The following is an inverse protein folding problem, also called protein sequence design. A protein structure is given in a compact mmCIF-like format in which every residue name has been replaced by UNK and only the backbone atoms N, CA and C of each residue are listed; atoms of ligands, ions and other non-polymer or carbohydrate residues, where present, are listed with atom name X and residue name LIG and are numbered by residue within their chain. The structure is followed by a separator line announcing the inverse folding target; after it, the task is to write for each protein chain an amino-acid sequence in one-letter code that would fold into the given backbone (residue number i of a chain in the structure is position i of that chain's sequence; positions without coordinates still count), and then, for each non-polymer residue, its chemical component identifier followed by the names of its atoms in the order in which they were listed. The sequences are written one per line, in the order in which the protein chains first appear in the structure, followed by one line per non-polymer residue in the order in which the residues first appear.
data_IF_661744394343
#
_entry.id   IF_661744394343
#
_cell.length_a   1.000
_cell.length_b   1.000
_cell.length_c   1.000
_cell.angle_alpha   90.00
_cell.angle_beta   90.00
_cell.angle_gamma   90.00
#
_symmetry.space_group_name_H-M   'P 1'
#
loop_
_entity.id
_entity.type
_entity.pdbx_description
1 polymer ?
#
# COMPACT_ATOMS: atom_id res chain seq x y z
N UNK A 1 -3.46 55.67 -0.27
CA UNK A 1 -4.17 54.36 -0.32
C UNK A 1 -2.61 53.51 -0.48
N UNK A 2 -2.90 52.25 0.39
CA UNK A 2 -2.41 51.32 0.89
C UNK A 2 -2.45 49.94 -0.56
N UNK A 3 -0.98 49.84 -1.13
CA UNK A 3 -0.97 48.68 -2.11
C UNK A 3 -0.80 47.52 -0.95
N UNK A 4 -1.44 46.30 -1.18
CA UNK A 4 -1.79 45.34 -0.73
C UNK A 4 -0.56 44.40 -1.15
N UNK A 5 0.26 44.35 -0.22
CA UNK A 5 1.87 42.96 -0.17
C UNK A 5 1.60 42.06 -0.07
N UNK A 6 0.56 41.47 -1.13
CA UNK A 6 -0.02 40.06 -1.37
C UNK A 6 1.57 39.33 -0.97
N UNK A 7 1.49 38.66 0.61
CA UNK A 7 1.71 37.40 0.89
C UNK A 7 2.08 36.36 -0.28
N UNK A 8 3.17 35.99 -1.08
CA UNK A 8 3.13 34.31 -1.37
C UNK A 8 4.61 34.22 -0.92
N UNK A 9 4.94 34.01 0.36
CA UNK A 9 6.06 34.06 1.35
C UNK A 9 5.64 32.04 2.09
N UNK A 10 5.51 31.27 1.30
CA UNK A 10 4.73 29.94 1.06
C UNK A 10 5.99 29.40 0.42
N UNK A 11 7.13 29.43 0.77
CA UNK A 11 7.99 28.36 0.01
C UNK A 11 9.21 28.40 0.83
N UNK A 12 9.33 28.56 2.00
CA UNK A 12 10.48 28.68 3.14
C UNK A 12 10.28 27.97 4.16
N UNK A 13 9.75 26.39 4.02
CA UNK A 13 9.70 25.43 4.65
C UNK A 13 10.57 24.58 4.16
N UNK A 14 11.29 24.39 5.56
CA UNK A 14 12.92 23.30 5.15
C UNK A 14 12.97 21.48 4.72
N UNK A 15 13.99 21.97 3.75
CA UNK A 15 14.52 20.90 3.03
C UNK A 15 14.86 19.48 3.61
N UNK A 16 14.14 19.54 5.08
CA UNK A 16 15.02 17.91 5.23
C UNK A 16 13.45 17.28 5.99
N UNK A 17 12.32 17.58 5.26
CA UNK A 17 10.75 16.50 5.62
C UNK A 17 10.88 15.40 4.58
N UNK A 18 11.81 14.28 5.24
CA UNK A 18 11.71 13.33 4.18
C UNK A 18 10.37 12.63 4.20
N UNK A 19 9.76 12.73 3.21
CA UNK A 19 8.16 12.54 3.27
C UNK A 19 8.24 10.80 3.20
N UNK A 20 7.32 10.27 4.60
CA UNK A 20 7.68 9.28 4.90
C UNK A 20 6.67 8.58 3.86
N UNK A 21 7.01 7.52 3.43
CA UNK A 21 5.92 7.12 2.28
C UNK A 21 4.61 6.64 2.90
N UNK A 22 3.71 8.14 2.30
CA UNK A 22 2.06 7.52 2.79
C UNK A 22 1.74 6.47 2.57
N UNK A 23 1.57 5.24 3.31
CA UNK A 23 1.62 4.02 2.80
C UNK A 23 1.68 3.33 1.56
N UNK A 24 2.84 2.87 1.50
CA UNK A 24 3.77 2.49 0.14
C UNK A 24 2.75 1.64 -0.73
N UNK A 25 2.47 2.60 -1.74
CA UNK A 25 1.06 2.44 -2.79
C UNK A 25 1.41 2.08 -4.26
N UNK A 26 0.85 0.92 -4.35
CA UNK A 26 0.26 0.16 -4.73
C UNK A 26 0.27 -0.73 -3.28
N UNK A 27 -0.65 -1.80 -2.90
CA UNK A 27 -0.74 -2.46 -2.08
C UNK A 27 -1.66 -3.73 -2.34
N UNK A 28 -1.31 -5.08 -1.86
CA UNK A 28 -2.27 -6.20 -2.47
C UNK A 28 -2.10 -7.14 -1.00
N UNK A 29 -3.54 -7.28 -0.88
CA UNK A 29 -4.02 -8.08 0.58
C UNK A 29 -4.45 -9.47 0.05
N UNK A 30 -4.17 -10.46 0.53
CA UNK A 30 -4.28 -12.02 0.36
C UNK A 30 -5.17 -12.03 1.66
N UNK A 31 -6.36 -12.45 1.00
CA UNK A 31 -7.35 -13.22 2.25
C UNK A 31 -7.86 -14.54 1.52
N UNK A 32 -7.76 -15.25 2.86
CA UNK A 32 -8.29 -16.58 3.32
C UNK A 32 -9.89 -16.81 3.39
N UNK A 33 -10.03 -18.17 2.66
CA UNK A 33 -11.97 -18.67 2.56
C UNK A 33 -12.47 -18.10 3.59
N UNK A 34 -12.05 -18.38 4.42
CA UNK A 34 -12.60 -17.82 6.21
C UNK A 34 -12.46 -16.50 6.44
N UNK A 35 -12.39 -15.86 5.55
CA UNK A 35 -12.10 -14.38 5.31
C UNK A 35 -11.10 -13.76 6.42
N UNK A 36 -10.74 -14.21 6.59
CA UNK A 36 -8.77 -14.06 7.74
C UNK A 36 -7.69 -13.39 6.51
N UNK A 37 -6.72 -12.36 7.41
CA UNK A 37 -5.44 -12.37 6.36
C UNK A 37 -4.57 -13.28 5.94
N UNK A 38 -4.48 -13.27 4.98
CA UNK A 38 -3.70 -14.22 5.10
C UNK A 38 -2.12 -13.94 4.01
N UNK A 39 -2.23 -12.95 4.27
CA UNK A 39 -0.83 -12.02 3.87
C UNK A 39 -0.93 -10.05 3.32
N UNK A 40 0.01 -9.99 3.21
CA UNK A 40 -0.05 -8.11 2.54
C UNK A 40 1.73 -8.31 1.76
N UNK A 41 1.34 -7.53 0.51
CA UNK A 41 2.44 -7.17 -0.35
C UNK A 41 2.16 -5.72 -0.53
N UNK A 42 3.31 -4.80 -0.12
CA UNK A 42 3.53 -3.44 -0.46
C UNK A 42 4.65 -3.15 -1.56
N UNK A 43 3.52 -2.56 -2.53
CA UNK A 43 4.56 -1.98 -3.72
C UNK A 43 4.09 -3.02 -5.15
N UNK A 44 4.86 -3.21 -5.75
CA UNK A 44 4.45 -4.05 -7.08
C UNK A 44 4.82 -5.21 -7.01
N UNK A 45 3.60 -6.28 -7.82
CA UNK A 45 4.23 -7.89 -7.31
C UNK A 45 3.82 -8.43 -9.12
N UNK A 46 4.59 -9.29 -9.17
CA UNK A 46 4.81 -9.85 -10.49
C UNK A 46 3.51 -11.10 -10.61
N UNK A 47 3.16 -11.20 -11.82
CA UNK A 47 1.74 -12.37 -11.80
C UNK A 47 2.68 -13.64 -11.49
N UNK A 48 3.68 -14.17 -11.56
CA UNK A 48 4.07 -15.19 -11.09
C UNK A 48 4.03 -15.88 -9.58
N UNK A 49 4.72 -14.18 -8.57
CA UNK A 49 4.52 -14.40 -7.46
C UNK A 49 2.51 -13.92 -7.00
N UNK A 50 2.24 -13.65 -7.35
CA UNK A 50 0.65 -13.97 -7.66
C UNK A 50 -0.01 -14.85 -7.83
N UNK A 51 0.48 -15.55 -8.68
CA UNK A 51 -0.30 -16.88 -9.12
C UNK A 51 0.08 -18.53 -7.55
N UNK A 52 1.55 -18.58 -7.61
CA UNK A 52 1.82 -18.83 -6.31
C UNK A 52 1.23 -18.75 -5.39
N UNK A 53 1.31 -17.50 -4.90
CA UNK A 53 0.77 -17.52 -3.42
C UNK A 53 -1.05 -17.47 -3.42
N UNK A 54 -1.56 -16.91 -4.83
CA UNK A 54 -2.81 -17.79 -4.72
C UNK A 54 -3.42 -19.25 -4.73
N UNK A 55 -2.28 -19.57 -5.09
CA UNK A 55 -2.36 -21.40 -5.32
C UNK A 55 -2.47 -21.96 -4.26
N UNK A 56 -1.57 -21.61 -3.16
CA UNK A 56 -0.70 -21.98 -1.76
C UNK A 56 -2.40 -21.92 -1.20
N UNK A 57 -3.12 -20.69 -1.05
CA UNK A 57 -4.27 -20.62 -0.47
C UNK A 57 -5.38 -21.37 -0.89
N UNK A 58 -5.57 -21.37 -2.16
CA UNK A 58 -6.47 -22.28 -2.63
C UNK A 58 -6.58 -24.01 -2.31
N UNK A 59 -5.23 -24.26 -2.03
CA UNK A 59 -4.37 -25.62 -1.64
C UNK A 59 -5.24 -26.11 -0.11
N UNK A 60 -4.63 -24.59 0.81
CA UNK A 60 -5.03 -25.18 1.99
C UNK A 60 -6.77 -24.68 2.18
N UNK A 61 -7.58 -24.21 1.70
CA UNK A 61 -8.98 -24.31 1.73
C UNK A 61 -9.48 -25.71 1.33
N UNK A 62 -8.61 -26.89 0.49
CA UNK A 62 -8.73 -27.80 0.30
C UNK A 62 -8.82 -29.01 1.75
N UNK A 63 -7.83 -28.58 2.43
CA UNK A 63 -7.23 -29.74 3.04
C UNK A 63 -8.09 -29.02 5.00
N UNK A 64 -8.37 -27.76 4.99
CA UNK A 64 -9.60 -27.54 5.68
C UNK A 64 -10.88 -27.76 5.41
N UNK A 65 -11.36 -28.31 4.66
CA UNK A 65 -13.12 -28.86 4.75
C UNK A 65 -13.19 -30.78 5.05
N UNK A 66 -12.34 -30.91 5.65
CA UNK A 66 -12.89 -32.44 6.08
C UNK A 66 -12.27 -32.69 7.06
#
# INVERSE_FOLDING_TARGET
MSSATLQTTWWRYGRTATPKPIAAVPSTVFVDPDGRIAGRVIGPIDESTLRGILSDLVKEQQGSNT
#
